data_IF_023766872812
#
_entry.id   IF_023766872812
#
_cell.length_a   1.000
_cell.length_b   1.000
_cell.length_c   1.000
_cell.angle_alpha   90.00
_cell.angle_beta   90.00
_cell.angle_gamma   90.00
#
_symmetry.space_group_name_H-M   'P 1'
#
loop_
_entity.id
_entity.type
_entity.pdbx_description
1 polymer ?
#
# COMPACT_ATOMS: atom_id res chain seq x y z
N UNK A 1 -40.64 -16.61 -35.39
CA UNK A 1 -40.67 -17.29 -34.31
C UNK A 1 -39.53 -16.74 -33.29
N UNK A 2 -40.07 -15.96 -32.43
CA UNK A 2 -38.82 -15.50 -31.60
C UNK A 2 -39.65 -16.54 -29.55
N UNK A 3 -38.35 -17.25 -29.35
CA UNK A 3 -38.49 -17.90 -28.09
C UNK A 3 -38.51 -17.02 -27.20
N UNK A 4 -39.75 -16.71 -26.26
CA UNK A 4 -39.64 -16.15 -25.35
C UNK A 4 -39.23 -17.13 -23.65
N UNK A 5 -38.26 -16.96 -23.27
CA UNK A 5 -37.02 -18.11 -22.55
C UNK A 5 -38.08 -16.89 -21.30
N UNK A 6 -39.10 -18.18 -20.88
CA UNK A 6 -39.65 -17.77 -19.34
C UNK A 6 -38.63 -17.60 -18.14
N UNK A 7 -38.29 -16.66 -17.64
CA UNK A 7 -36.95 -16.49 -16.62
C UNK A 7 -37.42 -16.89 -15.40
N UNK A 8 -36.87 -17.81 -14.45
CA UNK A 8 -37.53 -18.95 -13.63
C UNK A 8 -37.74 -18.05 -12.20
N UNK A 9 -38.92 -17.37 -11.36
CA UNK A 9 -37.89 -17.04 -10.81
C UNK A 9 -37.32 -18.10 -9.10
N UNK A 10 -36.08 -17.22 -9.01
CA UNK A 10 -35.24 -17.79 -8.32
C UNK A 10 -35.99 -17.74 -6.58
N UNK A 11 -36.33 -19.47 -6.17
CA UNK A 11 -37.06 -19.21 -5.15
C UNK A 11 -35.80 -19.28 -3.83
N UNK A 12 -35.86 -19.07 -2.80
CA UNK A 12 -34.97 -19.37 -1.77
C UNK A 12 -34.01 -18.27 -1.13
N UNK A 13 -33.68 -17.61 -1.39
CA UNK A 13 -32.99 -15.83 -0.81
C UNK A 13 -33.51 -15.32 -0.19
N UNK A 14 -33.48 -15.39 1.49
CA UNK A 14 -33.99 -14.42 2.10
C UNK A 14 -32.91 -13.51 2.37
N UNK A 15 -33.39 -12.47 1.76
CA UNK A 15 -32.82 -11.05 1.28
C UNK A 15 -32.43 -9.86 2.51
N UNK A 16 -33.47 -10.41 3.26
CA UNK A 16 -32.93 -10.00 5.00
C UNK A 16 -31.79 -10.00 5.60
N UNK A 17 -31.23 -10.72 5.21
CA UNK A 17 -29.71 -11.56 6.28
C UNK A 17 -28.41 -10.66 4.96
N UNK A 18 -28.74 -10.16 3.73
CA UNK A 18 -27.44 -9.04 3.07
C UNK A 18 -27.23 -7.94 3.70
N UNK A 19 -26.22 -7.13 3.80
CA UNK A 19 -26.33 -5.80 3.67
C UNK A 19 -27.14 -4.71 3.02
N UNK A 20 -27.41 -3.78 3.55
CA UNK A 20 -28.04 -2.56 2.35
C UNK A 20 -27.49 -2.71 1.09
N UNK A 21 -25.86 -2.46 1.56
CA UNK A 21 -25.18 -1.96 -0.32
C UNK A 21 -25.35 -3.84 -0.81
N UNK A 22 -25.12 -4.45 -0.55
CA UNK A 22 -25.58 -6.09 -1.11
C UNK A 22 -27.06 -6.18 -1.82
N UNK A 23 -27.79 -5.76 -0.90
CA UNK A 23 -29.56 -6.01 -1.37
C UNK A 23 -29.57 -4.98 -2.20
N UNK A 24 -28.85 -3.69 -2.63
CA UNK A 24 -29.14 -2.74 -3.57
C UNK A 24 -28.59 -3.18 -4.47
N UNK A 25 -27.16 -3.80 -4.91
CA UNK A 25 -26.51 -4.16 -5.97
C UNK A 25 -27.54 -5.75 -6.63
N UNK A 26 -28.29 -6.17 -5.86
CA UNK A 26 -28.39 -7.46 -5.79
C UNK A 26 -29.66 -7.53 -6.81
N UNK A 27 -30.71 -5.85 -6.41
CA UNK A 27 -31.95 -5.44 -6.86
C UNK A 27 -31.62 -5.02 -8.51
N UNK A 28 -30.62 -4.60 -8.12
CA UNK A 28 -30.08 -4.09 -9.75
C UNK A 28 -29.22 -4.88 -10.64
N UNK A 29 -28.54 -5.85 -10.45
CA UNK A 29 -28.27 -7.29 -10.88
C UNK A 29 -29.85 -7.52 -11.66
N UNK A 30 -30.83 -7.72 -10.78
CA UNK A 30 -31.88 -8.54 -11.25
C UNK A 30 -32.63 -7.74 -11.85
N UNK A 31 -32.89 -6.68 -11.65
CA UNK A 31 -33.17 -5.26 -13.13
C UNK A 31 -32.44 -5.52 -14.51
N UNK A 32 -31.11 -5.60 -14.55
CA UNK A 32 -30.27 -5.63 -15.07
C UNK A 32 -30.64 -7.07 -16.25
N UNK A 33 -31.29 -8.79 -15.45
CA UNK A 33 -31.26 -9.40 -16.52
C UNK A 33 -32.71 -9.24 -17.01
N UNK A 34 -33.49 -8.34 -16.76
CA UNK A 34 -34.65 -8.32 -17.33
C UNK A 34 -34.47 -7.62 -18.77
N UNK A 35 -33.34 -7.16 -18.75
CA UNK A 35 -33.44 -6.44 -19.83
C UNK A 35 -32.82 -7.26 -21.06
N UNK A 36 -33.29 -7.65 -22.22
CA UNK A 36 -33.10 -8.43 -23.04
C UNK A 36 -31.65 -7.87 -23.97
N UNK A 37 -30.60 -8.62 -24.21
CA UNK A 37 -29.41 -8.53 -24.66
C UNK A 37 -29.16 -6.90 -25.58
N UNK A 38 -30.02 -7.16 -26.68
CA UNK A 38 -29.93 -6.55 -28.01
C UNK A 38 -30.50 -5.00 -27.41
N UNK A 39 -31.24 -4.59 -26.32
CA UNK A 39 -31.30 -3.43 -26.20
C UNK A 39 -30.14 -2.22 -25.47
N UNK A 40 -29.01 -2.05 -26.14
CA UNK A 40 -28.50 -1.62 -25.42
C UNK A 40 -28.71 0.07 -25.35
N UNK A 41 -29.63 0.35 -25.28
CA UNK A 41 -30.50 1.86 -24.91
C UNK A 41 -30.74 1.53 -23.67
N UNK A 42 -31.82 0.90 -23.03
CA UNK A 42 -32.37 -0.19 -22.05
C UNK A 42 -31.28 -0.22 -21.25
N UNK A 43 -30.64 -0.51 -21.01
CA UNK A 43 -29.55 -0.52 -20.11
C UNK A 43 -28.54 0.39 -19.74
N UNK A 44 -28.53 1.75 -20.80
CA UNK A 44 -28.00 2.92 -20.26
C UNK A 44 -29.05 3.54 -19.63
N UNK A 45 -30.43 3.54 -19.65
CA UNK A 45 -31.31 4.24 -19.37
C UNK A 45 -31.14 3.62 -17.73
N UNK A 46 -30.98 2.14 -17.23
CA UNK A 46 -30.82 1.85 -16.16
C UNK A 46 -29.65 1.95 -15.32
N UNK A 47 -28.58 2.74 -16.23
CA UNK A 47 -27.55 2.89 -15.35
C UNK A 47 -27.33 4.50 -14.64
N UNK A 48 -28.21 5.36 -15.69
CA UNK A 48 -28.23 6.36 -15.56
C UNK A 48 -29.25 6.81 -14.34
N UNK A 49 -30.69 5.94 -14.54
CA UNK A 49 -31.57 6.00 -13.50
C UNK A 49 -30.91 5.62 -12.02
N UNK A 50 -29.41 4.41 -11.36
CA UNK A 50 -29.19 4.78 -10.56
C UNK A 50 -27.63 5.57 -10.22
N UNK A 51 -27.16 6.12 -10.84
CA UNK A 51 -25.81 6.76 -11.22
C UNK A 51 -25.21 5.73 -10.86
N UNK A 52 -25.04 4.77 -11.88
CA UNK A 52 -24.56 3.39 -11.54
C UNK A 52 -23.19 3.50 -14.00
N UNK A 53 -22.02 3.22 -13.56
CA UNK A 53 -21.31 3.08 -14.81
C UNK A 53 -22.00 1.44 -15.32
N UNK A 54 -22.12 1.93 -16.76
CA UNK A 54 -22.32 0.82 -17.67
C UNK A 54 -21.07 -0.45 -17.02
N UNK A 55 -20.32 -0.65 -16.96
CA UNK A 55 -19.54 -1.87 -16.50
C UNK A 55 -19.87 -2.64 -14.89
N UNK A 56 -20.41 -1.04 -14.42
CA UNK A 56 -20.51 -1.92 -12.93
C UNK A 56 -22.08 -2.85 -12.98
N UNK A 57 -22.98 -2.29 -14.00
CA UNK A 57 -24.19 -3.34 -14.39
C UNK A 57 -23.60 -4.70 -14.96
N UNK A 58 -22.78 -4.51 -15.63
CA UNK A 58 -22.40 -6.06 -16.64
C UNK A 58 -21.67 -7.10 -15.71
N UNK A 59 -20.76 -6.25 -14.33
CA UNK A 59 -20.59 -7.08 -13.12
C UNK A 59 -21.78 -7.44 -12.17
N UNK A 60 -22.33 -6.61 -11.68
CA UNK A 60 -23.55 -7.34 -10.79
C UNK A 60 -24.41 -8.46 -12.10
N UNK A 61 -24.75 -7.94 -13.34
CA UNK A 61 -25.31 -9.34 -13.82
C UNK A 61 -25.15 -10.16 -14.03
N UNK A 62 -23.65 -10.36 -14.30
CA UNK A 62 -22.69 -11.76 -14.10
C UNK A 62 -22.66 -12.11 -13.07
N UNK A 63 -22.83 -11.67 -12.10
CA UNK A 63 -22.56 -11.70 -10.23
C UNK A 63 -24.03 -12.78 -9.85
N UNK A 64 -25.39 -12.00 -10.58
CA UNK A 64 -26.49 -12.95 -10.64
C UNK A 64 -26.70 -14.03 -11.31
N UNK A 65 -26.34 -13.82 -12.29
CA UNK A 65 -25.90 -15.21 -13.22
C UNK A 65 -24.95 -16.34 -13.02
N UNK A 66 -23.89 -16.07 -11.73
CA UNK A 66 -23.71 -16.73 -11.20
C UNK A 66 -23.99 -17.52 -10.20
N UNK A 67 -24.92 -16.81 -9.59
CA UNK A 67 -26.33 -17.02 -8.51
C UNK A 67 -26.93 -17.79 -8.58
N UNK A 68 -27.43 -18.39 -9.98
CA UNK A 68 -28.40 -18.29 -10.29
C UNK A 68 -28.36 -19.56 -11.22
N UNK A 69 -26.42 -19.92 -10.82
CA UNK A 69 -26.58 -21.45 -11.34
C UNK A 69 -26.10 -22.32 -10.15
N UNK A 70 -26.78 -23.10 -9.96
CA UNK A 70 -26.95 -23.67 -8.42
C UNK A 70 -25.40 -24.22 -7.92
N UNK A 71 -24.92 -24.91 -9.41
CA UNK A 71 -23.27 -25.62 -9.48
C UNK A 71 -21.94 -24.40 -8.62
N UNK A 72 -22.52 -23.18 -9.23
CA UNK A 72 -21.87 -22.07 -8.78
C UNK A 72 -21.74 -21.88 -7.57
N UNK A 73 -23.07 -21.74 -6.92
CA UNK A 73 -23.23 -21.32 -5.73
C UNK A 73 -22.52 -22.41 -4.91
N UNK A 74 -22.53 -24.12 -4.77
CA UNK A 74 -22.13 -25.54 -4.03
C UNK A 74 -20.46 -24.92 -4.21
N UNK A 75 -19.81 -24.96 -5.36
CA UNK A 75 -18.66 -24.73 -5.45
C UNK A 75 -18.47 -23.09 -4.49
N UNK A 76 -18.99 -22.35 -4.57
CA UNK A 76 -18.41 -21.15 -3.94
C UNK A 76 -18.62 -21.30 -2.27
N UNK A 77 -19.83 -22.41 -2.04
CA UNK A 77 -20.04 -22.65 -0.58
C UNK A 77 -18.89 -23.70 -0.22
N UNK A 78 -18.39 -25.06 -0.62
CA UNK A 78 -17.44 -25.52 -0.44
C UNK A 78 -15.86 -25.18 -0.48
N UNK A 79 -15.62 -23.95 -1.42
CA UNK A 79 -14.44 -22.99 -1.24
C UNK A 79 -14.57 -22.43 0.37
N UNK A 80 -15.83 -22.03 0.81
CA UNK A 80 -15.57 -21.26 2.27
C UNK A 80 -15.62 -22.16 2.97
N UNK A 81 -16.16 -23.38 3.14
CA UNK A 81 -16.17 -24.04 4.12
C UNK A 81 -14.90 -25.00 4.36
N UNK A 82 -14.19 -25.17 3.08
CA UNK A 82 -12.32 -25.13 2.88
C UNK A 82 -11.54 -24.49 3.50
N UNK A 83 -12.40 -22.63 3.99
CA UNK A 83 -11.74 -21.72 4.64
C UNK A 83 -11.83 -21.44 5.63
N UNK A 84 -12.70 -22.15 6.43
CA UNK A 84 -13.10 -21.82 7.99
C UNK A 84 -12.97 -23.14 8.24
N UNK A 85 -11.33 -22.97 9.24
CA UNK A 85 -10.91 -23.90 9.83
C UNK A 85 -11.70 -23.86 11.27
N UNK A 86 -12.20 -24.56 12.20
CA UNK A 86 -12.95 -24.29 13.32
C UNK A 86 -11.88 -23.54 14.12
N UNK A 87 -12.82 -22.36 14.65
CA UNK A 87 -11.87 -20.95 15.45
C UNK A 87 -12.44 -21.81 16.98
N UNK A 88 -11.34 -22.37 17.62
CA UNK A 88 -11.44 -23.65 18.61
C UNK A 88 -11.36 -22.37 19.94
N UNK A 89 -12.56 -22.00 20.50
CA UNK A 89 -13.04 -21.18 21.63
C UNK A 89 -12.51 -21.88 23.06
N UNK A 90 -11.33 -21.41 23.22
CA UNK A 90 -10.40 -22.07 24.24
C UNK A 90 -8.86 -21.61 24.68
N UNK A 91 -8.84 -20.83 25.71
CA UNK A 91 -7.43 -20.07 26.23
C UNK A 91 -6.55 -19.10 25.74
N UNK A 92 -6.53 -17.97 25.74
CA UNK A 92 -6.08 -17.32 25.48
C UNK A 92 -4.43 -17.85 26.50
N UNK A 93 -3.70 -17.73 25.80
CA UNK A 93 -2.41 -17.90 25.81
C UNK A 93 -1.49 -17.37 24.43
N UNK A 94 -0.49 -16.50 25.05
CA UNK A 94 0.70 -16.00 24.16
C UNK A 94 0.37 -16.37 22.67
N UNK A 95 0.45 -14.58 22.13
CA UNK A 95 0.35 -14.02 20.54
C UNK A 95 1.46 -14.95 20.33
N UNK A 96 1.19 -15.62 18.80
CA UNK A 96 2.70 -16.84 18.51
C UNK A 96 3.37 -15.40 17.37
N UNK A 97 4.70 -15.29 18.64
CA UNK A 97 5.86 -14.60 17.30
C UNK A 97 5.57 -15.37 16.32
N UNK A 98 5.32 -14.36 15.37
CA UNK A 98 5.18 -14.10 13.75
C UNK A 98 6.02 -15.12 13.08
N UNK A 99 5.75 -16.29 12.62
CA UNK A 99 6.62 -17.51 12.11
C UNK A 99 7.22 -16.59 10.91
N UNK A 100 9.01 -16.44 10.56
CA UNK A 100 9.40 -16.13 9.70
C UNK A 100 8.81 -16.56 8.29
N UNK A 101 8.12 -15.50 8.01
CA UNK A 101 7.75 -15.81 6.40
C UNK A 101 8.93 -16.66 5.59
N UNK A 102 8.54 -17.90 5.10
CA UNK A 102 9.12 -18.85 4.10
C UNK A 102 9.09 -17.81 3.05
N UNK A 103 10.56 -17.73 2.58
CA UNK A 103 10.69 -17.02 1.28
C UNK A 103 10.50 -17.90 0.40
N UNK A 104 9.32 -18.42 -0.23
CA UNK A 104 9.17 -19.01 -0.84
C UNK A 104 8.03 -18.12 -1.38
N UNK A 105 7.86 -18.41 -3.06
CA UNK A 105 7.13 -17.64 -3.95
C UNK A 105 5.75 -17.55 -3.37
N UNK A 106 5.19 -16.98 -2.43
CA UNK A 106 3.75 -16.59 -2.35
C UNK A 106 3.15 -16.56 -3.41
N UNK A 107 2.04 -16.78 -3.41
CA UNK A 107 0.49 -16.66 -4.67
C UNK A 107 0.33 -15.39 -4.89
N UNK A 108 0.63 -14.29 -4.26
CA UNK A 108 0.78 -12.84 -4.85
C UNK A 108 1.61 -12.46 -5.45
N UNK A 109 2.67 -13.45 -5.75
CA UNK A 109 3.98 -12.85 -6.51
C UNK A 109 3.19 -13.72 -7.77
N UNK A 110 2.50 -14.82 -7.93
CA UNK A 110 1.93 -15.49 -9.17
C UNK A 110 1.59 -14.35 -10.17
N UNK A 111 0.29 -13.94 -8.98
CA UNK A 111 -0.55 -13.25 -9.61
C UNK A 111 -0.60 -11.85 -10.57
N UNK A 112 0.55 -11.13 -9.77
CA UNK A 112 1.60 -10.64 -10.45
C UNK A 112 2.18 -10.47 -11.60
N UNK A 113 3.18 -11.77 -11.81
CA UNK A 113 3.79 -12.22 -12.62
C UNK A 113 2.88 -12.35 -14.13
N UNK A 114 1.81 -12.61 -13.91
CA UNK A 114 0.51 -13.44 -15.11
C UNK A 114 0.08 -12.19 -15.65
N UNK A 115 0.03 -11.16 -14.48
CA UNK A 115 -0.44 -9.95 -15.37
C UNK A 115 0.63 -9.04 -16.50
N UNK A 116 1.59 -9.52 -16.49
CA UNK A 116 2.97 -9.11 -17.58
C UNK A 116 2.62 -10.31 -18.65
N UNK A 117 2.51 -9.25 -19.34
CA UNK A 117 2.10 -10.06 -20.39
C UNK A 117 3.47 -11.00 -22.08
N UNK A 118 4.25 -10.46 -21.58
CA UNK A 118 5.54 -10.97 -22.35
C UNK A 118 6.25 -11.84 -21.43
N UNK A 119 6.80 -12.94 -22.02
CA UNK A 119 6.91 -14.43 -20.64
C UNK A 119 8.18 -14.33 -20.91
N UNK A 120 9.62 -13.61 -21.63
CA UNK A 120 10.79 -13.68 -21.51
C UNK A 120 11.17 -12.71 -20.09
N UNK A 121 10.12 -11.58 -20.09
CA UNK A 121 10.50 -10.54 -18.68
C UNK A 121 10.01 -11.25 -17.49
N UNK A 122 9.04 -12.11 -17.69
CA UNK A 122 8.03 -12.52 -16.30
C UNK A 122 8.81 -13.13 -16.46
N UNK A 123 9.68 -13.99 -16.54
CA UNK A 123 10.32 -15.24 -16.62
C UNK A 123 11.74 -14.40 -15.59
N UNK A 124 12.49 -13.55 -16.14
CA UNK A 124 13.73 -12.56 -15.14
C UNK A 124 12.98 -11.93 -14.17
N UNK A 125 10.99 -11.27 -14.39
CA UNK A 125 11.14 -11.35 -12.99
C UNK A 125 11.16 -11.77 -11.75
N UNK A 126 10.57 -13.30 -12.27
CA UNK A 126 10.79 -14.13 -11.10
C UNK A 126 12.18 -14.54 -10.96
N UNK A 127 13.18 -14.86 -11.88
CA UNK A 127 14.27 -15.20 -11.47
C UNK A 127 14.71 -14.23 -10.62
N UNK A 128 14.91 -13.08 -11.11
CA UNK A 128 14.90 -11.80 -9.58
C UNK A 128 14.78 -11.93 -8.82
N UNK A 129 13.16 -12.08 -8.46
CA UNK A 129 12.68 -12.07 -7.43
C UNK A 129 13.08 -13.17 -6.11
N UNK A 130 13.15 -14.55 -6.74
CA UNK A 130 13.69 -15.79 -6.05
C UNK A 130 15.12 -15.09 -5.73
N UNK A 131 16.01 -14.87 -6.38
CA UNK A 131 17.33 -14.65 -6.22
C UNK A 131 17.63 -13.19 -5.60
N UNK A 132 16.69 -12.44 -5.13
CA UNK A 132 16.74 -10.99 -4.13
C UNK A 132 15.87 -11.02 -3.23
N UNK A 133 15.44 -12.30 -3.60
CA UNK A 133 14.14 -12.49 -1.96
C UNK A 133 12.96 -11.34 -2.17
N UNK A 134 12.21 -10.75 -3.37
CA UNK A 134 11.76 -9.79 -3.32
C UNK A 134 10.48 -9.81 -2.59
N UNK A 135 10.01 -9.08 -1.60
CA UNK A 135 8.37 -8.89 -1.30
C UNK A 135 7.39 -9.16 -2.96
N UNK A 136 5.93 -9.14 -2.58
CA UNK A 136 5.13 -8.72 -3.50
C UNK A 136 5.25 -7.83 -3.68
N UNK A 137 5.02 -6.63 -3.07
CA UNK A 137 5.46 -4.89 -3.19
C UNK A 137 6.65 -4.61 -3.63
N UNK A 138 7.87 -5.19 -3.86
CA UNK A 138 8.92 -4.76 -4.35
C UNK A 138 8.97 -5.32 -5.76
N UNK A 139 8.32 -7.10 -6.23
CA UNK A 139 7.93 -7.11 -7.46
C UNK A 139 6.67 -6.34 -8.27
N UNK A 140 5.51 -5.61 -7.72
CA UNK A 140 5.09 -4.68 -8.05
C UNK A 140 5.65 -3.67 -8.49
N UNK A 141 6.42 -2.94 -7.81
CA UNK A 141 7.34 -1.95 -7.99
C UNK A 141 8.23 -1.95 -9.17
N UNK A 142 8.94 -3.57 -9.13
CA UNK A 142 9.71 -3.57 -10.45
C UNK A 142 9.33 -3.51 -11.71
N UNK A 143 7.66 -4.33 -11.81
CA UNK A 143 6.46 -4.40 -12.84
C UNK A 143 6.40 -2.92 -13.13
N UNK A 144 6.25 -2.27 -12.51
CA UNK A 144 5.70 -0.20 -13.09
C UNK A 144 6.76 0.00 -13.49
N UNK A 145 8.32 0.11 -12.83
CA UNK A 145 9.79 1.01 -13.51
C UNK A 145 9.77 0.26 -14.29
N UNK A 146 9.64 -0.94 -15.06
CA UNK A 146 9.85 -1.50 -16.34
C UNK A 146 8.55 -1.28 -16.90
N UNK A 147 7.72 -1.05 -16.68
CA UNK A 147 6.21 -0.65 -17.92
C UNK A 147 6.61 1.08 -17.93
N UNK A 148 7.47 1.69 -17.44
CA UNK A 148 7.26 3.25 -17.69
C UNK A 148 6.42 3.72 -17.02
N UNK A 149 5.81 3.24 -16.04
CA UNK A 149 4.79 3.68 -14.94
C UNK A 149 5.23 4.27 -13.62
N UNK A 150 5.41 5.31 -13.76
CA UNK A 150 5.76 6.22 -12.40
C UNK A 150 5.22 5.25 -11.14
N UNK A 151 5.97 5.28 -11.02
CA UNK A 151 5.42 4.60 -9.04
C UNK A 151 4.65 5.38 -8.42
N UNK A 152 3.46 5.42 -8.76
CA UNK A 152 2.34 6.55 -8.09
C UNK A 152 2.48 6.04 -6.57
N UNK A 153 2.74 7.45 -5.99
CA UNK A 153 2.97 7.18 -4.68
C UNK A 153 1.87 7.15 -3.88
N UNK A 154 1.62 6.03 -3.49
CA UNK A 154 0.36 5.61 -2.85
C UNK A 154 -0.99 6.61 -2.14
N UNK A 155 -1.58 7.47 -2.41
CA UNK A 155 -1.83 8.95 -1.95
C UNK A 155 -2.69 8.31 -0.58
N UNK A 156 -1.65 9.00 0.52
CA UNK A 156 -2.65 8.57 1.41
C UNK A 156 -1.97 7.37 2.07
N UNK A 157 -1.02 7.05 2.96
CA UNK A 157 -0.88 5.39 3.73
C UNK A 157 0.52 5.59 3.93
N UNK A 158 0.89 4.77 5.20
CA UNK A 158 2.18 4.59 6.08
C UNK A 158 3.18 4.05 4.50
N UNK A 159 4.06 4.30 4.61
CA UNK A 159 4.76 3.90 3.77
C UNK A 159 5.09 2.45 3.62
N UNK A 160 5.02 1.82 2.66
CA UNK A 160 4.84 0.39 2.76
C UNK A 160 6.32 -0.94 3.26
N UNK A 161 7.41 0.24 3.48
CA UNK A 161 8.26 -0.54 4.04
C UNK A 161 9.07 0.58 5.61
N UNK A 162 8.97 -0.10 6.56
CA UNK A 162 10.09 0.60 7.30
C UNK A 162 10.97 0.28 7.17
N UNK A 163 11.94 1.37 7.59
CA UNK A 163 13.42 1.36 7.58
C UNK A 163 13.81 0.30 8.38
N UNK A 164 15.01 -0.46 7.50
CA UNK A 164 15.37 -1.49 8.33
C UNK A 164 16.79 -1.15 9.04
N UNK A 165 17.57 0.37 8.34
CA UNK A 165 18.63 0.68 8.96
C UNK A 165 18.23 2.23 10.27
N UNK A 166 18.93 2.76 10.81
CA UNK A 166 18.64 4.12 11.25
C UNK A 166 18.80 5.33 9.73
N UNK A 167 20.42 5.43 9.39
CA UNK A 167 20.33 5.66 8.08
C UNK A 167 19.75 5.51 7.14
N UNK A 168 18.74 4.44 6.85
CA UNK A 168 17.94 4.31 5.85
C UNK A 168 16.72 5.33 6.35
N UNK A 169 16.49 5.54 7.37
CA UNK A 169 15.43 6.42 8.39
C UNK A 169 15.80 7.65 8.21
N UNK A 170 16.49 7.86 8.56
CA UNK A 170 17.71 9.43 8.44
C UNK A 170 17.86 10.10 6.63
N UNK A 171 18.16 9.53 6.17
CA UNK A 171 17.81 9.70 4.78
C UNK A 171 16.22 9.41 4.13
N UNK A 172 15.39 9.14 4.88
CA UNK A 172 14.09 9.02 3.92
C UNK A 172 13.55 10.61 4.48
N UNK A 173 14.25 10.54 6.02
CA UNK A 173 13.48 11.95 6.43
C UNK A 173 14.08 12.97 5.63
N UNK A 174 15.38 13.33 5.22
CA UNK A 174 15.87 14.14 4.70
C UNK A 174 15.24 14.32 3.53
N UNK A 175 14.91 13.38 2.41
CA UNK A 175 13.93 13.39 1.24
C UNK A 175 12.75 13.89 1.65
N UNK A 176 11.90 13.34 2.39
CA UNK A 176 10.53 14.16 2.54
C UNK A 176 10.90 15.64 2.67
N UNK A 177 11.73 15.98 3.87
CA UNK A 177 11.93 17.70 3.67
C UNK A 177 12.47 18.35 2.68
N UNK A 178 13.37 17.87 1.99
CA UNK A 178 13.20 18.40 0.84
C UNK A 178 12.21 18.55 -0.66
N UNK A 179 11.14 17.38 0.03
CA UNK A 179 9.50 17.52 -0.70
C UNK A 179 8.78 17.75 -0.76
N UNK A 180 8.73 18.57 0.86
CA UNK A 180 8.32 19.20 1.25
C UNK A 180 8.43 20.77 1.11
N UNK A 181 9.60 20.94 0.90
CA UNK A 181 9.86 22.14 0.58
C UNK A 181 10.26 22.48 -0.87
N UNK A 182 10.41 22.02 -1.62
CA UNK A 182 9.95 21.55 -3.05
C UNK A 182 8.43 22.32 -3.24
N UNK A 183 7.49 21.13 -2.95
CA UNK A 183 6.20 21.56 -3.04
C UNK A 183 5.13 23.06 -2.30
N UNK A 184 6.19 23.72 -1.11
CA UNK A 184 5.98 24.74 -0.84
C UNK A 184 6.07 25.98 -1.56
N UNK A 185 7.70 25.71 -2.07
CA UNK A 185 8.34 26.56 -3.31
C UNK A 185 7.54 26.67 -4.17
N UNK A 186 6.94 25.58 -4.71
CA UNK A 186 6.01 25.70 -5.87
C UNK A 186 5.03 26.61 -6.12
N UNK A 187 4.51 26.32 -4.79
CA UNK A 187 2.68 27.22 -4.10
C UNK A 187 3.06 28.36 -3.82
N UNK A 188 4.34 28.59 -3.58
CA UNK A 188 5.00 30.19 -3.33
C UNK A 188 4.30 30.49 -5.01
N UNK A 189 5.31 30.52 -5.62
CA UNK A 189 5.71 30.67 -7.16
C UNK A 189 4.39 30.66 -7.87
N UNK A 190 3.83 30.07 -7.51
CA UNK A 190 2.28 30.02 -8.29
C UNK A 190 1.35 31.22 -7.81
N UNK A 191 1.27 31.57 -6.54
CA UNK A 191 0.72 32.49 -5.78
C UNK A 191 1.29 34.11 -6.18
N UNK A 192 2.29 33.94 -6.12
CA UNK A 192 2.88 35.33 -7.00
C UNK A 192 2.75 35.82 -8.24
N UNK A 193 2.30 34.36 -9.44
CA UNK A 193 1.92 34.64 -10.44
C UNK A 193 0.86 35.29 -10.68
N UNK A 194 -0.05 35.44 -9.30
CA UNK A 194 -1.82 35.64 -9.49
C UNK A 194 -1.56 37.11 -8.85
N UNK A 195 -0.82 37.34 -8.45
CA UNK A 195 -0.41 39.03 -7.35
C UNK A 195 -0.32 40.24 -7.97
N UNK A 196 -0.31 40.38 -9.59
CA UNK A 196 -0.27 41.42 -10.32
C UNK A 196 -1.64 42.42 -10.36
N UNK A 197 -3.03 41.68 -9.83
CA UNK A 197 -4.18 42.70 -9.76
C UNK A 197 -5.13 42.29 -8.61
N UNK A 198 -4.60 42.03 -7.17
CA UNK A 198 -4.87 41.74 -6.10
C UNK A 198 -5.10 43.67 -5.56
N UNK A 199 -6.44 43.40 -4.55
CA UNK A 199 -6.75 44.85 -3.63
C UNK A 199 -5.59 45.61 -2.84
N UNK A 200 -5.62 46.74 -2.05
CA UNK A 200 -4.64 46.79 -1.40
C UNK A 200 -4.66 46.12 0.22
N UNK A 201 -6.09 45.21 0.77
CA UNK A 201 -5.94 45.23 1.81
C UNK A 201 -5.73 43.50 1.87
N UNK A 202 -5.20 43.12 0.65
CA UNK A 202 -5.27 41.58 0.52
C UNK A 202 -3.10 41.81 0.68
N UNK A 203 -2.60 42.84 0.14
CA UNK A 203 -1.10 42.93 0.10
C UNK A 203 -0.99 43.08 1.81
N UNK A 204 -1.41 43.62 2.69
CA UNK A 204 -1.28 43.82 3.99
C UNK A 204 -0.93 42.29 4.48
N UNK A 205 -2.33 41.40 4.34
CA UNK A 205 -2.30 40.42 4.48
C UNK A 205 -1.70 39.30 3.95
N UNK A 206 -1.19 39.67 3.05
CA UNK A 206 0.00 38.46 2.25
C UNK A 206 1.67 38.90 2.94
N UNK A 207 1.62 39.72 3.51
CA UNK A 207 2.86 40.67 3.82
C UNK A 207 2.91 39.56 5.12
N UNK A 208 1.87 39.61 6.14
CA UNK A 208 1.91 38.87 7.30
C UNK A 208 1.80 37.71 7.09
N UNK A 209 1.77 37.13 6.11
CA UNK A 209 1.62 35.43 5.93
C UNK A 209 2.93 35.29 5.39
N UNK A 210 3.45 36.55 4.68
CA UNK A 210 5.17 36.38 4.45
C UNK A 210 5.97 35.94 5.72
N UNK A 211 5.59 36.74 6.32
CA UNK A 211 6.59 36.78 7.19
C UNK A 211 6.34 35.82 8.46
N UNK A 212 5.18 34.64 8.16
CA UNK A 212 4.84 33.78 8.82
C UNK A 212 6.10 32.65 8.49
N UNK A 213 5.94 32.91 6.86
CA UNK A 213 6.82 31.67 6.15
C UNK A 213 8.11 32.22 6.29
N UNK A 214 8.39 33.19 6.71
CA UNK A 214 9.94 33.66 6.82
C UNK A 214 10.24 32.87 8.15
N UNK A 215 9.45 32.95 8.70
CA UNK A 215 9.74 32.27 10.12
C UNK A 215 9.22 30.86 10.23
N UNK A 216 8.37 30.40 9.32
CA UNK A 216 8.73 28.97 8.71
C UNK A 216 9.95 28.36 8.56
N UNK A 217 10.33 29.36 7.65
CA UNK A 217 11.79 28.89 6.86
C UNK A 217 12.85 28.64 7.84
N UNK A 218 12.96 29.56 8.59
CA UNK A 218 13.76 29.99 9.71
C UNK A 218 13.71 28.75 10.88
N UNK A 219 12.39 28.11 11.18
CA UNK A 219 12.65 27.30 12.23
C UNK A 219 12.81 26.00 11.25
N UNK A 220 12.66 25.45 9.86
CA UNK A 220 13.06 24.72 9.04
C UNK A 220 14.75 24.14 9.44
N UNK A 221 15.19 25.56 8.70
CA UNK A 221 16.99 25.55 8.74
C UNK A 221 17.56 24.99 10.28
N UNK A 222 16.78 25.98 11.52
CA UNK A 222 17.15 25.38 12.85
C UNK A 222 17.08 24.08 12.95
N UNK A 223 16.07 23.26 12.75
CA UNK A 223 15.75 22.05 12.90
C UNK A 223 16.55 21.36 11.92
N UNK A 224 17.23 21.44 10.47
CA UNK A 224 17.98 21.11 9.96
C UNK A 224 19.50 20.74 10.48
N UNK A 225 19.70 22.42 11.20
CA UNK A 225 21.05 22.22 11.94
C UNK A 225 21.00 21.40 13.12
N UNK A 226 20.10 21.34 14.07
CA UNK A 226 19.67 20.25 14.80
C UNK A 226 20.16 18.57 14.71
N UNK A 227 19.85 18.64 13.50
CA UNK A 227 19.72 17.06 12.64
C UNK A 227 21.28 16.70 12.32
N UNK A 228 21.46 17.68 12.04
CA UNK A 228 22.99 17.70 11.80
C UNK A 228 24.05 17.52 12.84
N UNK A 229 23.71 18.50 13.49
CA UNK A 229 24.40 18.67 15.09
C UNK A 229 24.06 17.06 15.53
N UNK A 230 22.64 16.19 15.86
CA UNK A 230 22.48 15.26 16.36
C UNK A 230 23.38 13.86 15.76
N UNK A 231 23.20 14.08 14.76
CA UNK A 231 24.18 13.22 13.31
C UNK A 231 26.01 12.71 13.99
N UNK A 232 26.40 14.12 14.29
CA UNK A 232 27.78 14.11 14.30
C UNK A 232 28.31 14.34 15.62
N UNK A 233 27.28 13.99 16.76
CA UNK A 233 27.27 13.43 18.13
C UNK A 233 27.14 11.63 18.48
N UNK A 234 26.61 11.43 17.58
CA UNK A 234 26.40 9.81 17.43
C UNK A 234 27.00 9.74 16.88
N UNK A 235 27.84 10.20 15.83
CA UNK A 235 29.03 9.62 14.78
C UNK A 235 30.29 9.66 16.11
N UNK A 236 30.31 10.78 17.00
CA UNK A 236 31.56 10.57 17.49
C UNK A 236 30.93 9.53 18.96
N UNK A 237 29.95 9.60 19.16
CA UNK A 237 29.68 8.36 20.27
C UNK A 237 29.96 6.70 19.66
N UNK A 238 29.69 6.71 18.74
CA UNK A 238 30.52 5.44 18.01
C UNK A 238 31.80 5.32 17.64
N UNK A 239 32.53 6.35 17.60
CA UNK A 239 33.73 6.21 17.41
C UNK A 239 34.60 5.90 19.10
N UNK A 240 34.08 6.43 20.22
CA UNK A 240 34.49 6.56 21.21
C UNK A 240 33.90 4.84 21.87
N UNK A 241 33.13 4.47 21.59
CA UNK A 241 32.66 3.01 21.98
C UNK A 241 33.42 1.72 21.07
N UNK A 242 33.80 2.16 19.60
CA UNK A 242 34.65 1.40 18.95
C UNK A 242 36.00 1.49 19.86
N UNK A 243 37.21 2.75 20.45
CA UNK A 243 37.89 2.72 21.16
C UNK A 243 37.90 1.69 22.07
N UNK A 244 36.84 1.99 23.49
CA UNK A 244 37.07 1.24 24.26
C UNK A 244 36.66 -0.12 23.77
N UNK A 245 35.95 -0.42 23.20
CA UNK A 245 35.61 -2.11 22.64
C UNK A 245 37.51 -2.66 21.94
N UNK A 246 37.77 -1.89 21.49
CA UNK A 246 39.29 -1.74 20.92
C UNK A 246 40.33 -2.00 22.16
N UNK A 247 40.01 -0.96 23.01
CA UNK A 247 41.05 -1.84 24.46
C UNK A 247 40.89 -2.47 25.52
N UNK A 248 39.53 -2.87 25.38
CA UNK A 248 38.81 -3.99 25.97
C UNK A 248 39.47 -5.54 25.33
N UNK A 249 39.59 -5.38 24.20
CA UNK A 249 40.01 -6.24 23.32
C UNK A 249 41.24 -6.52 23.47
N UNK A 250 42.09 -5.69 23.43
CA UNK A 250 43.62 -5.51 23.98
C UNK A 250 44.05 -6.12 25.02
N UNK A 251 43.06 -5.61 25.93
CA UNK A 251 43.48 -5.80 27.35
C UNK A 251 43.16 -7.21 28.22
N UNK A 252 42.34 -8.02 27.03
CA UNK A 252 41.70 -9.72 27.36
C UNK A 252 42.70 -10.24 26.33
N UNK A 253 43.50 -10.09 25.11
CA UNK A 253 45.06 -11.02 24.75
C UNK A 253 45.85 -10.76 25.93
N UNK A 254 46.10 -9.48 26.45
CA UNK A 254 47.44 -9.23 27.21
C UNK A 254 46.75 -10.34 28.75
N UNK A 255 46.00 -10.30 29.04
CA UNK A 255 45.42 -10.72 30.00
C UNK A 255 45.87 -12.70 29.86
N UNK A 256 44.86 -12.76 28.62
CA UNK A 256 45.15 -14.49 28.21
C UNK A 256 46.90 -14.85 28.17
N UNK A 257 48.30 -13.77 27.85
CA UNK A 257 49.41 -14.15 28.09
C UNK A 257 50.35 -14.09 29.15
N UNK A 258 50.06 -13.98 30.31
CA UNK A 258 50.42 -14.09 31.57
C UNK A 258 50.57 -15.76 31.72
N UNK A 259 51.35 -16.36 31.94
CA UNK A 259 51.65 -17.61 32.18
C UNK A 259 51.43 -18.01 33.86
N UNK A 260 50.75 -18.49 34.30
CA UNK A 260 50.25 -19.26 35.91
C UNK A 260 51.30 -19.74 36.42
N UNK A 261 52.34 -18.71 36.51
CA UNK A 261 53.71 -19.17 37.68
C UNK A 261 52.94 -20.07 38.93
N UNK A 262 53.02 -21.14 38.89
CA UNK A 262 53.14 -22.32 39.93
C UNK A 262 53.27 -21.77 41.63
N UNK A 263 52.39 -21.34 42.16
CA UNK A 263 52.75 -21.25 43.59
C UNK A 263 53.03 -22.48 44.06
N UNK A 264 54.25 -22.80 44.63
CA UNK A 264 54.79 -23.59 45.68
C UNK A 264 54.02 -23.33 47.37
#
# INVERSE_FOLDING_TARGET
>A
MTTRKRIRQVPGVELKRLSPTLQKNFNIGQAAIQVPFHAKGALRKLAEKHNVTSDHLLKARRFVELLSDKKSLELLVQERKKQVTPLNRGKQTARPKRKKKDTRLSWGHVRHLVSVADHARRYQLLKDAVRLNWSTTQLIDAIQLREGRTIRPVAGGRPPNKPQTIEEGMLRLQRLSEKWSALYQSRLSEKSSQEKNAPPTLKDRINEFLQVDGRLASVSRDLKEQIKGLRNALTRQAEEIGEVVAAIKVRRTQSHKQPRSMRK
#
